data_IF_286254337710
#
_entry.id   IF_286254337710
#
_cell.length_a   1.000
_cell.length_b   1.000
_cell.length_c   1.000
_cell.angle_alpha   90.00
_cell.angle_beta   90.00
_cell.angle_gamma   90.00
#
_symmetry.space_group_name_H-M   'P 1'
#
loop_
_entity.id
_entity.type
_entity.pdbx_description
1 polymer ?
#
# COMPACT_ATOMS: atom_id res chain seq x y z
N UNK A 1 -2.28 51.62 -33.22
CA UNK A 1 -2.79 50.30 -33.41
C UNK A 1 -1.76 49.49 -32.45
N UNK A 2 -2.60 48.98 -31.15
CA UNK A 2 -1.20 47.93 -30.91
C UNK A 2 -1.05 47.16 -31.40
N UNK A 3 0.50 46.69 -31.79
CA UNK A 3 0.63 44.92 -32.17
C UNK A 3 0.79 44.09 -30.89
N UNK A 4 -0.82 43.09 -30.85
CA UNK A 4 -1.48 41.86 -30.75
C UNK A 4 0.41 40.76 -30.34
N UNK A 5 0.39 41.03 -29.20
CA UNK A 5 1.85 39.91 -28.69
C UNK A 5 1.21 38.75 -28.43
N UNK A 6 -0.06 38.59 -29.38
CA UNK A 6 -0.82 37.00 -29.21
C UNK A 6 0.00 35.81 -29.72
N UNK A 7 0.84 35.68 -30.42
CA UNK A 7 1.92 34.10 -30.61
C UNK A 7 2.53 33.96 -28.97
N UNK A 8 2.98 34.60 -28.25
CA UNK A 8 3.69 34.93 -26.56
C UNK A 8 2.94 34.47 -25.81
N UNK A 9 1.68 34.85 -25.88
CA UNK A 9 0.80 34.60 -24.68
C UNK A 9 0.45 33.40 -24.87
N UNK A 10 -0.14 32.80 -26.47
CA UNK A 10 -0.59 31.52 -26.58
C UNK A 10 0.56 30.23 -26.61
N UNK A 11 1.44 30.68 -27.00
CA UNK A 11 2.79 29.69 -26.39
C UNK A 11 3.07 29.27 -24.67
N UNK A 12 2.46 30.42 -24.22
CA UNK A 12 2.97 30.60 -22.74
C UNK A 12 1.79 29.24 -22.53
N UNK A 13 0.60 29.75 -22.94
CA UNK A 13 -0.78 28.88 -21.98
C UNK A 13 -0.18 26.82 -22.49
N UNK A 14 0.26 26.98 -23.98
CA UNK A 14 0.36 25.63 -23.98
C UNK A 14 1.44 25.08 -23.27
N UNK A 15 2.24 25.72 -22.92
CA UNK A 15 3.72 25.51 -21.84
C UNK A 15 2.75 25.00 -20.32
N UNK A 16 2.62 26.00 -20.06
CA UNK A 16 1.21 25.63 -18.51
C UNK A 16 0.57 24.44 -18.85
N UNK A 17 -0.11 24.10 -20.12
CA UNK A 17 -1.15 22.97 -19.96
C UNK A 17 -0.35 21.66 -20.17
N UNK A 18 0.59 21.89 -20.76
CA UNK A 18 1.13 20.29 -21.06
C UNK A 18 2.22 20.35 -19.31
N UNK A 19 2.59 21.24 -18.63
CA UNK A 19 3.13 21.25 -17.33
C UNK A 19 2.05 20.26 -16.36
N UNK A 20 0.70 20.76 -16.40
CA UNK A 20 -0.29 20.13 -15.82
C UNK A 20 -0.78 19.02 -15.96
N UNK A 21 -0.55 18.55 -17.51
CA UNK A 21 -0.74 17.42 -18.22
C UNK A 21 0.00 16.08 -17.75
N UNK A 22 1.45 16.72 -17.74
CA UNK A 22 2.36 15.97 -17.02
C UNK A 22 2.93 15.80 -15.84
N UNK A 23 1.93 16.57 -15.01
CA UNK A 23 1.88 16.41 -13.32
C UNK A 23 0.96 15.62 -13.06
N UNK A 24 -0.42 15.54 -13.80
CA UNK A 24 -1.77 14.99 -13.51
C UNK A 24 -1.01 13.41 -13.81
N UNK A 25 -0.40 12.84 -15.37
CA UNK A 25 0.27 11.43 -15.38
C UNK A 25 0.93 11.27 -14.59
N UNK A 26 2.06 12.05 -14.13
CA UNK A 26 2.81 11.37 -12.73
C UNK A 26 2.63 11.09 -11.69
N UNK A 27 1.09 12.17 -11.00
CA UNK A 27 0.17 11.08 -9.73
C UNK A 27 -0.28 10.39 -10.22
N UNK A 28 -1.20 10.21 -11.59
CA UNK A 28 -1.60 8.63 -11.22
C UNK A 28 -0.81 7.67 -11.71
N UNK A 29 0.36 7.57 -12.20
CA UNK A 29 1.51 6.47 -12.31
C UNK A 29 1.68 6.26 -10.95
N UNK A 30 2.51 6.96 -9.87
CA UNK A 30 2.63 6.98 -8.90
C UNK A 30 1.49 5.85 -7.61
N UNK A 31 0.32 6.81 -7.71
CA UNK A 31 -0.75 5.93 -7.51
C UNK A 31 -1.57 4.47 -7.54
N UNK A 32 -0.94 4.01 -9.02
CA UNK A 32 -0.90 2.78 -9.52
C UNK A 32 -0.01 1.76 -9.46
N UNK A 33 0.69 2.66 -8.94
CA UNK A 33 2.21 2.08 -8.03
C UNK A 33 1.66 1.21 -6.86
N UNK A 34 0.67 1.84 -6.21
CA UNK A 34 0.85 0.65 -4.79
C UNK A 34 0.37 -0.35 -4.77
N UNK A 35 0.66 -1.35 -3.97
CA UNK A 35 -0.09 -2.36 -3.45
C UNK A 35 -1.18 -2.58 -3.91
N UNK A 36 -1.61 -3.92 -4.41
CA UNK A 36 -3.60 -3.90 -4.34
C UNK A 36 -4.07 -3.69 -3.34
N UNK A 37 -3.86 -3.94 -1.77
CA UNK A 37 -4.37 -3.50 -0.89
C UNK A 37 -3.70 -2.64 0.23
N UNK A 38 -2.95 -1.67 -0.79
CA UNK A 38 -2.76 -0.42 0.13
C UNK A 38 -3.45 0.42 1.00
N UNK A 39 -3.21 0.79 1.82
CA UNK A 39 -4.81 1.21 2.66
C UNK A 39 -4.85 2.87 1.82
N UNK A 40 -4.16 3.22 1.33
CA UNK A 40 -4.20 4.67 0.63
C UNK A 40 -5.41 4.57 -0.28
N UNK A 41 -5.49 3.37 -0.99
CA UNK A 41 -6.50 2.83 -2.04
C UNK A 41 -7.87 2.44 -1.79
N UNK A 42 -8.48 2.78 -1.16
CA UNK A 42 -10.06 2.59 -0.29
C UNK A 42 -10.05 2.76 1.25
N UNK A 43 -11.25 2.75 1.75
CA UNK A 43 -11.73 3.38 2.87
C UNK A 43 -11.76 1.55 3.67
N UNK A 44 -12.19 1.11 2.92
CA UNK A 44 -11.77 -0.32 3.54
C UNK A 44 -10.23 -1.50 3.82
N UNK A 45 -9.36 -0.97 3.11
CA UNK A 45 -7.80 -1.39 3.10
C UNK A 45 -7.96 -0.69 4.43
N UNK A 46 -7.61 1.48 4.46
CA UNK A 46 -7.43 2.00 5.66
C UNK A 46 -8.18 1.36 6.81
N UNK A 47 -9.24 1.02 7.07
CA UNK A 47 -9.83 0.88 8.51
C UNK A 47 -9.22 -0.94 8.65
N UNK A 48 -8.95 -2.10 7.69
CA UNK A 48 -8.38 -3.00 8.18
C UNK A 48 -6.76 -2.93 8.31
N UNK A 49 -6.34 -1.79 7.79
CA UNK A 49 -4.99 -1.47 8.30
C UNK A 49 -4.79 -0.45 10.15
N UNK A 50 -5.79 -0.68 10.08
CA UNK A 50 -6.13 0.14 11.80
C UNK A 50 -6.12 1.78 11.31
N UNK A 51 -6.57 2.31 10.19
CA UNK A 51 -6.32 3.71 9.87
C UNK A 51 -7.33 4.59 9.86
N UNK A 52 -7.79 5.61 9.96
CA UNK A 52 -8.69 6.36 10.04
C UNK A 52 -8.85 7.44 8.56
N UNK A 53 -9.98 6.93 7.54
CA UNK A 53 -10.70 7.28 6.36
C UNK A 53 -11.15 8.79 7.10
N UNK A 54 -10.23 9.76 6.26
CA UNK A 54 -10.88 11.13 5.83
C UNK A 54 -11.69 11.65 4.86
N UNK A 55 -12.78 12.65 4.87
CA UNK A 55 -13.81 13.00 3.66
C UNK A 55 -13.14 13.73 2.91
N UNK A 56 -11.80 13.88 3.11
CA UNK A 56 -10.84 13.91 1.21
C UNK A 56 -10.18 12.82 0.88
N UNK A 57 -10.64 11.71 1.37
CA UNK A 57 -10.00 10.32 0.73
C UNK A 57 -8.96 9.91 1.26
N UNK A 58 -8.71 10.06 1.89
CA UNK A 58 -7.38 9.77 2.34
C UNK A 58 -7.43 8.95 3.84
N UNK A 59 -6.17 8.45 4.07
CA UNK A 59 -6.07 7.23 4.86
C UNK A 59 -4.87 8.08 5.71
N UNK A 60 -5.21 8.54 7.17
CA UNK A 60 -4.43 8.48 8.26
C UNK A 60 -4.32 7.35 9.30
N UNK A 61 -2.94 6.61 8.56
CA UNK A 61 -2.54 5.57 9.26
C UNK A 61 -1.50 6.09 10.07
N UNK A 62 -0.97 5.30 11.06
CA UNK A 62 0.50 5.48 12.51
C UNK A 62 0.69 4.15 11.87
N UNK A 63 1.87 3.99 11.05
CA UNK A 63 2.98 2.52 10.91
C UNK A 63 3.45 2.34 12.30
N UNK A 64 3.24 0.83 12.08
CA UNK A 64 4.19 0.22 13.28
C UNK A 64 5.59 -0.13 12.77
N UNK A 65 6.39 -0.02 13.57
CA UNK A 65 7.77 -0.28 13.44
C UNK A 65 7.94 -2.03 13.63
N UNK A 66 9.32 -2.15 13.11
CA UNK A 66 9.29 -3.77 12.93
C UNK A 66 9.27 -4.53 14.32
N UNK A 67 8.80 -5.29 14.37
CA UNK A 67 8.50 -6.46 15.87
C UNK A 67 7.28 -6.06 16.35
N UNK A 68 6.71 -5.03 16.30
CA UNK A 68 5.38 -4.43 16.82
C UNK A 68 4.57 -5.64 15.94
N UNK A 69 3.11 -5.43 17.04
CA UNK A 69 2.65 -6.87 16.45
C UNK A 69 1.37 -6.28 15.73
N UNK A 70 0.96 -6.64 14.35
CA UNK A 70 0.08 -6.53 13.39
C UNK A 70 -0.49 -7.57 13.21
N UNK A 71 -1.69 -6.98 12.40
CA UNK A 71 -2.76 -8.07 11.94
C UNK A 71 -2.82 -7.85 10.09
N UNK A 72 -2.30 -6.88 9.80
CA UNK A 72 -2.06 -6.75 8.40
C UNK A 72 -0.77 -5.81 8.00
N UNK A 73 -0.17 -6.45 6.80
CA UNK A 73 0.90 -5.86 6.12
C UNK A 73 0.91 -4.14 5.93
N UNK A 74 -0.82 -4.02 6.35
CA UNK A 74 -0.58 -2.19 5.75
C UNK A 74 -0.13 -1.35 7.08
N UNK A 75 -0.27 -2.39 8.34
CA UNK A 75 -0.03 -1.52 9.17
C UNK A 75 1.52 -1.21 9.49
N UNK A 76 2.36 -1.99 8.78
CA UNK A 76 3.90 -2.18 9.22
C UNK A 76 4.49 -1.42 8.03
N UNK A 77 5.11 -0.45 8.56
CA UNK A 77 6.31 0.45 7.70
C UNK A 77 7.06 -0.12 6.29
N UNK A 78 7.65 -1.41 6.63
CA UNK A 78 7.86 -2.32 5.97
C UNK A 78 6.84 -2.89 5.06
N UNK A 79 5.69 -2.84 4.94
CA UNK A 79 4.61 -3.25 4.46
C UNK A 79 4.15 -5.02 4.38
N UNK A 80 4.96 -5.85 5.33
CA UNK A 80 4.41 -7.17 5.49
C UNK A 80 4.51 -7.02 6.87
N UNK A 81 3.47 -7.82 7.71
CA UNK A 81 3.24 -8.24 8.75
C UNK A 81 3.10 -9.99 8.73
N UNK A 82 4.64 -10.50 9.39
CA UNK A 82 4.78 -11.38 9.34
C UNK A 82 4.45 -12.47 10.60
N UNK A 83 4.00 -14.09 9.96
CA UNK A 83 3.51 -14.68 11.05
C UNK A 83 4.11 -15.37 11.73
N UNK A 84 3.32 -15.77 12.81
CA UNK A 84 3.95 -15.88 14.03
C UNK A 84 4.65 -17.82 13.77
N UNK A 85 5.34 -18.09 14.08
CA UNK A 85 5.67 -19.56 14.34
C UNK A 85 4.80 -20.15 14.53
N UNK A 86 4.04 -21.05 13.48
CA UNK A 86 2.74 -21.96 13.64
C UNK A 86 3.79 -23.36 14.45
N UNK A 87 2.10 -23.27 15.14
CA UNK A 87 2.36 -25.01 16.06
C UNK A 87 1.61 -26.18 14.53
N UNK A 88 1.91 -27.50 15.29
CA UNK A 88 1.97 -28.73 14.07
C UNK A 88 0.43 -28.68 13.87
N UNK A 89 -0.05 -28.32 14.76
CA UNK A 89 -1.91 -28.69 14.43
C UNK A 89 -2.32 -27.40 13.88
N UNK A 90 -1.68 -25.97 14.20
CA UNK A 90 -1.56 -24.73 12.75
C UNK A 90 -1.35 -25.22 11.56
N UNK A 91 -0.34 -25.38 11.06
CA UNK A 91 0.20 -25.87 10.00
C UNK A 91 -0.46 -27.55 9.12
N UNK A 92 -1.27 -28.01 9.81
CA UNK A 92 -2.61 -29.33 9.37
C UNK A 92 -3.24 -28.54 9.02
N UNK A 93 -3.94 -27.32 9.94
CA UNK A 93 -5.52 -26.80 9.57
C UNK A 93 -5.27 -25.86 8.41
N UNK A 94 -3.90 -25.70 8.45
CA UNK A 94 -3.62 -24.65 7.09
C UNK A 94 -3.43 -24.93 5.32
N UNK A 95 -3.09 -26.26 5.68
CA UNK A 95 -3.53 -26.82 5.03
C UNK A 95 -5.25 -27.36 4.26
N UNK A 96 -6.02 -27.50 4.98
CA UNK A 96 -7.09 -27.38 5.12
C UNK A 96 -8.16 -26.30 4.49
N UNK A 97 -7.31 -25.04 4.72
CA UNK A 97 -7.85 -23.66 4.35
C UNK A 97 -6.80 -22.14 5.28
N UNK A 98 -7.51 -21.53 5.32
CA UNK A 98 -6.57 -20.10 5.50
C UNK A 98 -6.49 -20.46 7.39
N UNK A 99 -6.20 -19.87 8.12
CA UNK A 99 -6.00 -19.70 9.50
C UNK A 99 -6.41 -18.19 9.82
N UNK A 100 -7.55 -18.29 10.38
CA UNK A 100 -7.77 -16.65 11.22
C UNK A 100 -7.70 -16.36 12.54
N UNK A 101 -8.06 -15.02 13.18
CA UNK A 101 -7.37 -14.15 13.76
C UNK A 101 -6.00 -14.52 14.20
N UNK A 102 -5.30 -14.09 13.03
CA UNK A 102 -3.57 -14.59 13.72
C UNK A 102 -3.14 -13.41 13.44
N UNK A 103 -2.45 -12.78 14.81
CA UNK A 103 -1.17 -11.38 14.93
C UNK A 103 -0.17 -11.93 14.74
N UNK A 104 0.60 -11.05 13.96
CA UNK A 104 2.16 -11.20 13.27
C UNK A 104 2.58 -10.09 14.04
N UNK A 105 4.30 -10.21 13.49
CA UNK A 105 4.76 -9.14 13.90
C UNK A 105 5.30 -8.16 12.49
N UNK A 106 5.45 -6.99 12.58
CA UNK A 106 6.10 -6.33 11.57
C UNK A 106 7.63 -6.35 11.28
N UNK A 107 7.53 -7.05 9.96
CA UNK A 107 9.01 -7.43 9.24
C UNK A 107 9.92 -5.82 9.56
N UNK A 108 11.25 -6.09 9.31
CA UNK A 108 12.59 -4.98 9.14
C UNK A 108 12.46 -5.11 7.69
N UNK A 109 12.14 -3.53 7.48
CA UNK A 109 11.98 -2.88 6.03
C UNK A 109 13.52 -3.75 4.93
N UNK A 110 14.59 -3.88 5.12
CA UNK A 110 15.91 -4.27 4.69
C UNK A 110 16.09 -5.92 4.34
N UNK A 111 15.11 -6.65 4.74
CA UNK A 111 14.48 -8.16 4.46
C UNK A 111 13.59 -8.70 3.32
N UNK A 112 12.67 -7.76 3.29
CA UNK A 112 11.23 -7.97 2.03
C UNK A 112 11.59 -8.29 0.65
N UNK A 113 12.42 -9.31 0.53
CA UNK A 113 12.47 -9.35 -0.97
C UNK A 113 12.18 -10.88 -1.11
N UNK A 114 11.62 -11.19 -2.11
CA UNK A 114 11.16 -12.76 -3.23
C UNK A 114 9.50 -12.83 -1.96
N UNK A 115 9.43 -14.36 -2.28
CA UNK A 115 8.05 -14.59 -1.87
C UNK A 115 8.14 -14.89 0.01
N UNK A 116 7.26 -14.20 0.52
CA UNK A 116 6.87 -14.34 1.82
C UNK A 116 5.59 -14.70 2.37
N UNK A 117 5.72 -15.64 3.11
CA UNK A 117 4.33 -15.37 3.72
C UNK A 117 3.74 -14.33 5.19
N UNK A 118 2.93 -13.77 4.81
CA UNK A 118 2.49 -12.92 5.88
C UNK A 118 0.58 -13.00 6.16
N UNK A 119 0.54 -12.01 7.25
CA UNK A 119 -0.78 -12.19 7.59
C UNK A 119 -1.24 -10.93 7.04
N UNK A 120 -2.65 -11.37 6.42
CA UNK A 120 -3.55 -10.45 6.17
C UNK A 120 -5.19 -10.35 6.84
N UNK A 121 -5.24 -9.06 7.24
CA UNK A 121 -6.65 -8.62 7.32
C UNK A 121 -6.95 -9.97 9.06
N UNK A 122 -5.73 -10.38 9.50
CA UNK A 122 -5.79 -11.45 10.44
C UNK A 122 -5.94 -12.38 10.05
N UNK A 123 -5.67 -12.83 9.02
CA UNK A 123 -5.43 -13.97 8.01
C UNK A 123 -4.33 -14.57 7.43
N UNK A 124 -3.94 -16.06 7.82
CA UNK A 124 -2.96 -16.74 6.95
C UNK A 124 -3.71 -17.48 5.89
N UNK A 125 -2.85 -17.52 4.54
CA UNK A 125 -3.26 -18.49 3.90
C UNK A 125 -2.00 -19.15 3.20
N UNK A 126 -2.14 -20.23 2.37
CA UNK A 126 -1.24 -20.83 1.86
C UNK A 126 -0.39 -20.51 0.52
N UNK A 127 -1.11 -19.22 0.23
CA UNK A 127 -0.53 -18.17 -1.03
C UNK A 127 0.47 -17.14 -0.15
N UNK A 128 1.86 -17.50 -0.52
CA UNK A 128 3.01 -16.51 0.00
C UNK A 128 3.02 -15.40 -0.67
N UNK A 129 2.91 -14.46 -0.52
CA UNK A 129 3.04 -13.18 -1.56
C UNK A 129 4.26 -12.66 -1.63
N UNK A 130 4.87 -12.48 -2.85
CA UNK A 130 6.15 -12.34 -3.55
C UNK A 130 5.88 -11.09 -3.85
N UNK A 131 7.31 -10.28 -2.71
CA UNK A 131 7.54 -8.92 -3.04
C UNK A 131 8.93 -8.93 -4.66
N UNK A 132 8.02 -8.02 -5.24
CA UNK A 132 8.89 -7.50 -6.59
C UNK A 132 9.92 -6.88 -5.97
N UNK A 133 11.34 -7.24 -6.46
CA UNK A 133 12.82 -5.90 -6.38
C UNK A 133 12.30 -4.56 -7.08
#
# INVERSE_FOLDING_TARGET
MPKQNTPKLFLFLIIIFAIIILFGIGLGFLYSSLPAHHPEKNKQFCENAGGQWTDDQTCLLSYKKAGEICTDGGQCMSGVCFPPTLTNEQKINLTKGPLKNVEGTCYPEDLATGCVEQVLVGTISKESMCLDD
#
